data_IF_166193819011
#
_entry.id   IF_166193819011
#
_cell.length_a   1.000
_cell.length_b   1.000
_cell.length_c   1.000
_cell.angle_alpha   90.00
_cell.angle_beta   90.00
_cell.angle_gamma   90.00
#
_symmetry.space_group_name_H-M   'P 1'
#
loop_
_entity.id
_entity.type
_entity.pdbx_description
1 polymer ?
#
# COMPACT_ATOMS: atom_id res chain seq x y z
N UNK A 1 33.20 -8.52 15.17
CA UNK A 1 32.85 -9.98 15.95
C UNK A 1 33.74 -10.56 15.05
N UNK A 2 34.24 -11.71 15.59
CA UNK A 2 35.09 -12.90 15.23
C UNK A 2 34.33 -14.02 15.04
N UNK A 3 34.28 -14.62 13.34
CA UNK A 3 33.08 -15.57 13.24
C UNK A 3 33.71 -16.86 12.53
N UNK A 4 33.33 -17.88 11.98
CA UNK A 4 33.58 -19.04 11.31
C UNK A 4 33.41 -18.79 10.00
N UNK A 5 34.20 -18.57 8.89
CA UNK A 5 33.84 -18.53 7.26
C UNK A 5 33.17 -19.63 6.57
N UNK A 6 33.55 -20.81 7.80
CA UNK A 6 32.04 -21.88 7.19
C UNK A 6 31.11 -21.84 7.39
N UNK A 7 30.94 -21.00 8.50
CA UNK A 7 29.31 -20.88 8.93
C UNK A 7 28.53 -20.03 7.89
N UNK A 8 29.48 -19.04 7.83
CA UNK A 8 29.02 -18.02 6.89
C UNK A 8 28.44 -18.49 5.20
N UNK A 9 29.63 -19.08 4.97
CA UNK A 9 29.50 -19.81 3.65
C UNK A 9 28.42 -20.65 3.55
N UNK A 10 28.10 -21.95 4.56
CA UNK A 10 27.15 -22.14 4.19
C UNK A 10 25.97 -21.41 4.31
N UNK A 11 25.79 -20.66 4.86
CA UNK A 11 24.18 -20.34 5.30
C UNK A 11 24.19 -18.73 4.10
N UNK A 12 25.11 -18.41 3.76
CA UNK A 12 24.55 -17.26 2.31
C UNK A 12 25.35 -17.74 1.18
N UNK A 13 24.69 -17.74 -0.24
CA UNK A 13 25.68 -17.55 -1.34
C UNK A 13 26.21 -16.30 -1.69
N UNK A 14 25.91 -15.13 -1.45
CA UNK A 14 26.70 -13.85 -1.15
C UNK A 14 28.16 -14.23 -0.54
N UNK A 15 28.33 -14.79 1.17
CA UNK A 15 29.36 -14.91 1.07
C UNK A 15 30.14 -16.55 0.96
N UNK A 16 29.27 -17.79 0.15
CA UNK A 16 30.49 -18.31 -0.11
C UNK A 16 30.80 -17.53 -1.46
N UNK A 17 30.01 -16.30 -2.43
CA UNK A 17 30.90 -15.80 -3.13
C UNK A 17 32.31 -15.28 -2.62
N UNK A 18 31.88 -14.47 -1.89
CA UNK A 18 32.96 -13.25 -1.46
C UNK A 18 33.88 -14.07 -0.81
N UNK A 19 33.85 -15.01 -0.14
CA UNK A 19 35.15 -15.72 0.57
C UNK A 19 35.63 -17.39 -0.32
N UNK A 20 35.20 -17.29 -1.65
CA UNK A 20 35.45 -17.97 -2.23
C UNK A 20 36.85 -17.72 -3.49
N UNK A 21 37.15 -18.13 -4.14
CA UNK A 21 38.63 -18.04 -4.77
C UNK A 21 38.57 -16.61 -5.88
N UNK A 22 37.24 -15.78 -6.16
CA UNK A 22 37.33 -15.22 -6.82
C UNK A 22 37.82 -13.72 -6.53
N UNK A 23 37.71 -13.49 -5.20
CA UNK A 23 37.43 -12.31 -4.46
C UNK A 23 38.73 -12.24 -3.17
N UNK A 24 39.02 -10.60 -2.85
CA UNK A 24 40.12 -10.77 -2.58
C UNK A 24 40.21 -10.89 -1.12
N UNK A 25 38.88 -11.47 -0.47
CA UNK A 25 38.71 -11.60 0.81
C UNK A 25 38.93 -12.93 1.08
N UNK A 26 38.27 -13.73 0.08
CA UNK A 26 38.68 -15.29 -0.20
C UNK A 26 39.74 -15.49 -0.03
N UNK A 27 41.16 -14.66 -1.25
CA UNK A 27 42.80 -14.91 -1.21
C UNK A 27 43.30 -14.94 0.07
N UNK A 28 42.57 -13.44 0.74
CA UNK A 28 43.48 -13.33 1.90
C UNK A 28 43.20 -14.55 2.97
N UNK A 29 42.00 -14.84 3.04
CA UNK A 29 41.43 -15.76 3.94
C UNK A 29 41.97 -17.58 3.57
N UNK A 30 42.71 -17.67 2.83
CA UNK A 30 43.03 -19.02 2.19
C UNK A 30 45.00 -18.77 2.70
N UNK A 31 45.49 -17.08 2.32
CA UNK A 31 46.56 -17.22 2.50
C UNK A 31 47.10 -16.95 4.40
N UNK A 32 46.58 -16.17 4.88
CA UNK A 32 46.47 -15.44 6.20
C UNK A 32 45.59 -16.99 6.71
N UNK A 33 44.53 -16.82 6.73
CA UNK A 33 43.61 -17.97 7.91
C UNK A 33 42.49 -17.20 8.61
N UNK A 34 43.12 -15.85 8.47
CA UNK A 34 41.57 -15.04 9.07
C UNK A 34 41.86 -14.03 7.33
N UNK A 35 40.16 -13.31 7.74
CA UNK A 35 39.87 -11.70 6.82
C UNK A 35 39.37 -11.02 7.38
N UNK A 36 39.44 -9.49 7.00
CA UNK A 36 38.75 -8.42 7.91
C UNK A 36 37.75 -8.52 6.61
N UNK A 37 35.93 -8.27 6.82
CA UNK A 37 35.05 -7.48 6.06
C UNK A 37 34.72 -6.67 6.78
N UNK A 38 34.54 -5.50 6.23
CA UNK A 38 34.44 -4.00 6.33
C UNK A 38 32.37 -4.30 6.28
N UNK A 39 31.77 -4.19 6.83
CA UNK A 39 30.50 -3.81 6.81
C UNK A 39 29.76 -2.99 6.37
N UNK A 40 30.38 -1.87 6.02
CA UNK A 40 30.17 -0.80 4.91
C UNK A 40 28.80 -0.27 5.62
N UNK A 41 27.51 0.37 5.29
CA UNK A 41 26.41 0.56 5.85
C UNK A 41 25.34 -0.39 6.59
N UNK A 42 25.97 -1.44 6.46
CA UNK A 42 25.46 -2.35 7.39
C UNK A 42 24.92 -2.32 8.76
N UNK A 43 23.68 -2.47 9.44
CA UNK A 43 23.58 -2.05 10.82
C UNK A 43 24.07 -3.39 11.46
N UNK A 44 25.33 -2.92 12.48
CA UNK A 44 26.21 -3.65 13.19
C UNK A 44 25.00 -4.56 14.55
N UNK A 45 24.01 -4.18 14.48
CA UNK A 45 23.30 -5.17 15.82
C UNK A 45 22.78 -5.66 15.11
N UNK A 46 22.29 -5.45 14.19
CA UNK A 46 21.22 -6.22 13.66
C UNK A 46 22.30 -7.85 12.49
N UNK A 47 22.97 -7.45 11.97
CA UNK A 47 24.52 -8.02 11.90
C UNK A 47 24.78 -9.26 12.96
N UNK A 48 24.88 -8.33 14.24
CA UNK A 48 25.40 -8.92 15.27
C UNK A 48 24.43 -10.87 15.52
N UNK A 49 23.21 -10.16 15.16
CA UNK A 49 22.34 -10.82 15.52
C UNK A 49 21.42 -12.00 14.63
N UNK A 50 21.99 -12.07 13.36
CA UNK A 50 22.75 -12.57 12.22
C UNK A 50 23.63 -13.40 12.35
N UNK A 51 24.85 -13.25 12.33
CA UNK A 51 25.89 -13.59 13.10
C UNK A 51 25.47 -14.91 14.35
N UNK A 52 24.97 -14.62 15.30
CA UNK A 52 24.61 -15.28 16.35
C UNK A 52 23.60 -16.69 15.83
N UNK A 53 23.06 -16.37 15.15
CA UNK A 53 21.66 -17.20 14.12
C UNK A 53 22.78 -18.01 13.78
N UNK A 54 23.43 -17.96 12.62
CA UNK A 54 24.35 -18.73 11.57
C UNK A 54 25.62 -19.30 12.40
N UNK A 55 25.36 -19.31 13.58
CA UNK A 55 26.25 -20.17 13.92
C UNK A 55 26.04 -20.63 15.21
N UNK A 56 24.58 -20.87 15.62
CA UNK A 56 23.50 -21.39 16.64
C UNK A 56 23.51 -21.39 17.60
N UNK A 57 24.21 -19.79 17.76
CA UNK A 57 24.46 -19.10 19.64
C UNK A 57 23.19 -18.54 19.86
N UNK A 58 22.09 -19.46 19.66
CA UNK A 58 20.88 -19.45 20.50
C UNK A 58 20.26 -18.34 21.30
N UNK A 59 21.29 -19.13 22.18
CA UNK A 59 20.83 -18.11 23.70
C UNK A 59 21.24 -16.61 23.52
N UNK A 60 22.07 -16.02 22.48
CA UNK A 60 22.14 -14.66 22.89
C UNK A 60 21.13 -14.20 21.46
N UNK A 61 20.46 -14.67 20.43
CA UNK A 61 19.72 -14.40 19.76
C UNK A 61 18.55 -13.78 20.93
N UNK A 62 17.56 -12.58 19.95
CA UNK A 62 16.83 -11.87 21.26
C UNK A 62 15.56 -13.31 20.60
N UNK A 63 14.23 -12.39 21.60
CA UNK A 63 13.44 -13.48 21.58
C UNK A 63 11.97 -13.01 20.96
N UNK A 64 12.34 -11.36 20.95
CA UNK A 64 11.58 -10.34 20.59
C UNK A 64 12.55 -9.21 19.96
N UNK A 65 11.88 -8.51 18.69
CA UNK A 65 12.20 -7.60 18.14
C UNK A 65 11.91 -6.61 17.99
N UNK A 66 12.14 -5.33 17.84
CA UNK A 66 11.24 -4.49 17.15
C UNK A 66 11.02 -4.31 16.04
N UNK A 67 9.80 -3.26 15.40
CA UNK A 67 9.80 -3.32 14.31
C UNK A 67 10.89 -2.79 13.29
N UNK A 68 11.26 -1.96 14.03
CA UNK A 68 12.87 -1.03 12.88
C UNK A 68 14.09 -2.15 12.95
N UNK A 69 13.89 -3.10 14.45
CA UNK A 69 15.11 -4.27 14.03
C UNK A 69 14.88 -4.87 13.38
N UNK A 70 13.60 -5.50 13.34
CA UNK A 70 13.14 -6.76 12.08
C UNK A 70 13.42 -5.81 10.41
N UNK A 71 13.24 -4.85 10.58
CA UNK A 71 12.75 -4.21 9.13
C UNK A 71 14.57 -4.43 8.69
N UNK A 72 15.34 -3.90 9.50
CA UNK A 72 17.17 -3.74 9.27
C UNK A 72 17.67 -5.69 9.05
N UNK A 73 16.87 -6.08 9.69
CA UNK A 73 17.11 -7.96 9.44
C UNK A 73 16.88 -8.06 8.12
N UNK A 74 15.51 -7.78 7.94
CA UNK A 74 14.86 -8.18 6.31
C UNK A 74 15.71 -7.08 5.05
N UNK A 75 16.15 -6.32 5.59
CA UNK A 75 17.25 -5.74 4.67
C UNK A 75 18.43 -6.65 4.20
N UNK A 76 19.26 -7.08 5.10
CA UNK A 76 20.81 -7.96 5.53
C UNK A 76 19.89 -9.55 5.11
N UNK A 77 18.78 -9.95 5.55
CA UNK A 77 18.92 -11.28 5.08
C UNK A 77 18.37 -11.34 3.72
N UNK A 78 17.45 -10.26 2.86
CA UNK A 78 17.82 -10.08 1.58
C UNK A 78 18.47 -9.77 0.64
N UNK A 79 19.73 -8.68 1.15
CA UNK A 79 20.92 -8.94 0.45
C UNK A 79 22.24 -9.98 1.05
N UNK A 80 22.09 -10.47 1.70
CA UNK A 80 23.02 -11.99 2.04
C UNK A 80 22.48 -12.72 2.08
N UNK A 81 21.53 -13.15 1.22
CA UNK A 81 20.37 -14.40 0.74
C UNK A 81 20.14 -15.65 1.84
N UNK A 82 20.09 -15.26 3.49
CA UNK A 82 20.05 -16.03 4.27
C UNK A 82 18.92 -16.58 5.14
N UNK A 83 17.74 -16.51 3.87
CA UNK A 83 16.23 -16.68 4.15
C UNK A 83 15.96 -18.02 5.29
N UNK A 84 16.39 -18.63 4.84
CA UNK A 84 16.65 -20.69 5.55
C UNK A 84 17.51 -20.40 6.65
N UNK A 85 17.87 -20.01 7.11
CA UNK A 85 19.06 -19.62 8.44
C UNK A 85 18.70 -18.84 9.79
N UNK A 86 17.60 -18.19 9.13
CA UNK A 86 16.95 -17.13 10.24
C UNK A 86 15.39 -17.72 10.26
N UNK A 87 14.42 -18.44 9.09
CA UNK A 87 13.35 -18.86 9.02
C UNK A 87 12.70 -18.89 10.16
N UNK A 88 12.95 -19.87 11.39
CA UNK A 88 12.64 -19.97 12.14
C UNK A 88 12.46 -18.68 13.79
N UNK A 89 13.36 -17.94 13.34
CA UNK A 89 13.29 -16.64 14.17
C UNK A 89 12.62 -16.01 13.74
N UNK A 90 12.48 -15.33 12.51
CA UNK A 90 11.61 -14.22 12.00
C UNK A 90 10.32 -14.40 12.38
N UNK A 91 9.76 -15.74 12.07
CA UNK A 91 8.48 -16.18 11.73
C UNK A 91 8.06 -16.52 13.43
N UNK A 92 8.69 -16.35 14.95
CA UNK A 92 8.36 -15.89 15.86
C UNK A 92 8.33 -14.41 16.52
N UNK A 93 9.20 -13.48 15.66
CA UNK A 93 8.89 -12.64 15.55
C UNK A 93 8.22 -11.68 14.87
N UNK A 94 7.55 -12.23 13.71
CA UNK A 94 6.90 -11.46 13.07
C UNK A 94 5.54 -11.94 13.65
N UNK A 95 5.24 -13.17 14.08
CA UNK A 95 4.37 -13.66 14.82
C UNK A 95 3.76 -12.46 16.57
N UNK A 96 4.88 -12.20 16.90
CA UNK A 96 4.53 -11.97 17.96
C UNK A 96 3.67 -9.83 17.21
N UNK A 97 4.81 -9.78 16.64
CA UNK A 97 4.57 -8.15 16.09
C UNK A 97 3.14 -8.22 15.57
N UNK A 98 2.35 -8.86 14.65
CA UNK A 98 1.56 -9.13 14.02
C UNK A 98 -0.11 -9.10 15.55
N UNK A 99 0.64 -9.55 16.61
CA UNK A 99 -0.28 -9.93 17.44
C UNK A 99 -0.02 -8.14 18.25
N UNK A 100 0.67 -7.54 17.99
CA UNK A 100 0.80 -6.26 18.71
C UNK A 100 -0.54 -5.37 17.44
N UNK A 101 -0.08 -6.14 16.32
CA UNK A 101 -1.18 -5.23 15.09
C UNK A 101 -0.67 -4.43 14.14
N UNK A 102 -0.80 -4.88 12.97
CA UNK A 102 -1.05 -4.63 11.57
C UNK A 102 -1.11 -3.16 11.30
N UNK A 103 -0.35 -2.40 10.41
CA UNK A 103 -1.12 -0.90 10.33
C UNK A 103 -2.53 -0.55 9.55
N UNK A 104 -2.83 0.10 10.42
CA UNK A 104 -4.42 0.48 9.77
C UNK A 104 -4.57 1.75 8.66
N UNK A 105 -3.00 2.39 8.44
CA UNK A 105 -2.95 3.68 7.65
C UNK A 105 -1.89 3.40 6.98
N UNK A 106 -2.10 4.14 5.80
CA UNK A 106 -0.73 4.71 5.23
C UNK A 106 0.18 5.54 6.14
N UNK A 107 1.60 5.03 5.76
CA UNK A 107 2.84 5.83 6.59
C UNK A 107 3.80 4.58 6.81
N UNK A 108 5.06 5.27 7.56
CA UNK A 108 6.63 4.94 7.97
C UNK A 108 6.31 2.80 7.88
N UNK A 109 5.49 2.77 9.15
CA UNK A 109 5.37 1.34 9.53
C UNK A 109 4.35 0.58 8.16
N UNK A 110 3.75 0.63 7.10
CA UNK A 110 3.30 0.16 6.55
C UNK A 110 4.52 -0.56 5.52
N UNK A 111 5.30 1.07 4.94
CA UNK A 111 6.40 0.42 4.15
C UNK A 111 7.19 -0.76 5.26
N UNK A 112 7.76 -0.47 6.11
CA UNK A 112 8.65 -1.64 7.31
C UNK A 112 8.00 -2.73 6.94
N UNK A 113 6.49 -2.79 7.28
CA UNK A 113 5.42 -4.07 6.93
C UNK A 113 5.38 -4.59 5.95
N UNK A 114 5.50 -3.88 4.60
CA UNK A 114 5.59 -4.53 3.57
C UNK A 114 6.78 -5.00 3.13
N UNK A 115 8.20 -4.34 3.38
CA UNK A 115 9.18 -5.21 3.19
C UNK A 115 9.69 -6.49 3.88
N UNK A 116 9.14 -6.27 5.13
CA UNK A 116 8.99 -7.54 6.10
C UNK A 116 8.06 -8.85 5.70
N UNK A 117 7.14 -8.53 4.94
CA UNK A 117 5.96 -9.43 4.81
C UNK A 117 6.63 -10.13 3.19
N UNK A 118 7.24 -8.97 2.14
CA UNK A 118 7.63 -9.58 1.07
C UNK A 118 8.93 -10.54 1.20
N UNK A 119 9.99 -9.82 2.07
CA UNK A 119 11.18 -10.75 2.22
C UNK A 119 11.21 -12.11 3.05
N UNK A 120 10.43 -12.35 4.17
CA UNK A 120 9.74 -13.32 4.43
C UNK A 120 8.85 -14.24 4.00
N UNK A 121 8.42 -13.89 2.73
CA UNK A 121 6.96 -14.48 2.37
C UNK A 121 6.00 -15.46 2.91
N UNK A 122 5.45 -13.87 3.57
CA UNK A 122 3.87 -13.70 4.57
C UNK A 122 2.91 -12.90 3.65
N UNK A 123 2.67 -14.20 2.86
CA UNK A 123 1.57 -13.54 2.34
C UNK A 123 0.21 -12.59 2.56
N UNK A 124 -0.24 -13.42 3.42
CA UNK A 124 -1.54 -13.13 3.88
C UNK A 124 -1.38 -11.13 4.74
N UNK A 125 -0.39 -11.35 5.37
CA UNK A 125 0.06 -10.07 6.51
C UNK A 125 0.43 -8.76 4.54
N UNK A 126 0.92 -9.20 4.10
CA UNK A 126 1.74 -8.51 2.24
C UNK A 126 0.82 -8.31 1.83
N UNK A 127 -0.82 -9.06 1.43
CA UNK A 127 -2.16 -8.66 0.88
C UNK A 127 -2.24 -7.31 1.43
N UNK A 128 -2.77 -7.98 2.95
CA UNK A 128 -3.21 -6.77 3.84
C UNK A 128 -2.40 -4.72 4.09
N UNK A 129 -1.66 -5.26 3.93
CA UNK A 129 -0.73 -4.61 4.02
C UNK A 129 -0.36 -3.58 3.08
N UNK A 130 -0.34 -4.16 1.66
CA UNK A 130 -0.23 -3.94 0.37
C UNK A 130 -1.36 -2.84 0.10
N UNK A 131 -2.54 -3.70 0.42
CA UNK A 131 -3.72 -2.92 0.95
C UNK A 131 -4.22 -1.32 0.94
N UNK A 132 -3.45 -1.30 2.33
CA UNK A 132 -3.41 -0.22 3.09
C UNK A 132 -2.60 0.90 2.52
N UNK A 133 -1.91 0.53 1.98
CA UNK A 133 -0.58 1.20 1.05
C UNK A 133 -1.52 1.62 -0.32
N UNK A 134 -2.03 0.94 -0.81
CA UNK A 134 -2.86 1.50 -2.35
C UNK A 134 -3.93 2.11 -1.88
N UNK A 135 -4.65 1.97 -0.94
CA UNK A 135 -5.63 2.99 -0.63
C UNK A 135 -5.17 4.55 0.25
N UNK A 136 -4.31 4.40 0.50
CA UNK A 136 -3.65 5.74 1.19
C UNK A 136 -2.53 6.36 0.55
N UNK A 137 -1.65 5.67 -0.78
CA UNK A 137 -0.90 6.60 -1.17
C UNK A 137 -1.06 7.90 -1.82
N UNK A 138 0.17 8.34 -2.52
CA UNK A 138 -0.01 9.66 -2.92
C UNK A 138 0.80 9.09 -4.47
N UNK A 139 0.94 9.79 -5.49
CA UNK A 139 1.73 9.79 -6.45
C UNK A 139 3.78 9.63 -6.07
N UNK A 140 3.63 9.60 -5.18
CA UNK A 140 5.21 10.27 -4.42
C UNK A 140 5.50 8.95 -4.10
N UNK A 141 5.11 7.63 -3.94
CA UNK A 141 5.00 6.35 -3.27
C UNK A 141 6.39 5.59 -3.25
N UNK A 142 6.93 6.18 -4.33
CA UNK A 142 8.52 5.67 -4.48
C UNK A 142 9.55 6.69 -3.88
N UNK A 143 9.52 7.58 -3.61
CA UNK A 143 9.70 8.98 -2.38
C UNK A 143 9.81 8.12 -0.94
N UNK A 144 9.04 7.67 -0.30
CA UNK A 144 8.71 6.70 0.94
C UNK A 144 9.65 5.44 0.58
N UNK A 145 10.42 4.89 -0.38
CA UNK A 145 11.27 3.87 -0.28
C UNK A 145 12.74 4.28 -0.46
N UNK A 146 13.32 4.58 0.68
CA UNK A 146 14.73 5.14 0.25
C UNK A 146 15.70 3.87 -0.27
N UNK A 147 16.59 4.47 -1.19
CA UNK A 147 17.55 3.77 -2.25
C UNK A 147 18.25 2.36 -0.84
N UNK A 148 18.12 2.21 0.44
CA UNK A 148 18.19 0.97 0.94
C UNK A 148 17.54 0.11 0.92
N UNK A 149 16.02 0.04 1.28
CA UNK A 149 14.82 -0.89 1.13
C UNK A 149 14.95 -1.90 -0.15
N UNK A 150 15.25 -2.65 -0.26
CA UNK A 150 15.39 -3.91 -1.70
C UNK A 150 14.17 -4.07 -1.39
N UNK A 151 12.88 -3.29 -2.12
CA UNK A 151 11.33 -4.08 -2.78
C UNK A 151 11.74 -4.07 -4.44
N UNK A 152 10.95 -5.01 -4.68
CA UNK A 152 11.38 -4.87 -6.08
C UNK A 152 10.31 -3.89 -7.08
N UNK A 153 10.73 -3.15 -7.83
CA UNK A 153 9.71 -1.88 -8.77
C UNK A 153 8.63 -2.35 -8.79
N UNK A 154 8.42 -3.47 -8.98
CA UNK A 154 7.15 -3.97 -10.06
C UNK A 154 6.17 -3.71 -8.75
N UNK A 155 6.40 -3.96 -7.66
CA UNK A 155 5.92 -3.89 -6.76
C UNK A 155 5.07 -2.69 -6.47
N UNK A 156 5.55 -1.88 -6.16
CA UNK A 156 5.60 0.03 -6.48
C UNK A 156 4.63 0.20 -7.64
N UNK A 157 5.15 -0.02 -9.07
CA UNK A 157 4.64 0.32 -10.21
C UNK A 157 3.46 -0.30 -9.87
N UNK A 158 2.98 -1.44 -9.34
CA UNK A 158 1.26 -1.96 -9.71
C UNK A 158 0.18 -1.14 -8.37
N UNK A 159 1.01 -1.30 -7.31
CA UNK A 159 0.37 -0.01 -6.72
C UNK A 159 -0.24 1.04 -7.01
N UNK A 160 1.24 2.18 -7.72
CA UNK A 160 0.65 3.09 -8.04
C UNK A 160 -0.49 3.39 -9.33
N UNK A 161 -0.42 2.15 -10.52
CA UNK A 161 -1.35 1.65 -11.07
C UNK A 161 -2.10 1.30 -10.35
N UNK A 162 -2.94 0.93 -9.50
CA UNK A 162 -4.36 0.23 -9.18
C UNK A 162 -5.11 1.78 -8.43
N UNK A 163 -3.90 2.89 -7.65
CA UNK A 163 -3.99 3.77 -7.15
C UNK A 163 -4.70 4.70 -8.01
N UNK A 164 -4.04 4.51 -9.38
CA UNK A 164 -4.46 5.48 -10.13
C UNK A 164 -5.99 5.06 -11.20
N UNK A 165 -6.34 3.73 -11.36
CA UNK A 165 -7.24 3.32 -11.39
C UNK A 165 -8.21 3.15 -10.80
N UNK A 166 -8.04 3.21 -9.04
CA UNK A 166 -9.17 3.47 -8.16
C UNK A 166 -9.75 5.08 -8.43
N UNK A 167 -8.43 6.35 -8.49
CA UNK A 167 -9.35 7.18 -8.20
C UNK A 167 -10.28 7.86 -9.91
N UNK A 168 -9.38 7.24 -10.75
CA UNK A 168 -10.35 7.31 -12.06
C UNK A 168 -11.43 7.05 -12.01
N UNK A 169 -11.85 5.43 -11.29
CA UNK A 169 -12.98 5.42 -11.06
C UNK A 169 -13.72 6.05 -10.25
N UNK A 170 -13.47 6.40 -9.36
CA UNK A 170 -14.24 7.48 -8.58
C UNK A 170 -14.36 8.88 -9.55
N UNK A 171 -13.75 8.56 -10.08
CA UNK A 171 -14.42 10.60 -10.71
C UNK A 171 -15.32 9.79 -11.61
N UNK A 172 -15.10 8.85 -12.55
CA UNK A 172 -15.80 8.44 -13.18
C UNK A 172 -17.43 8.32 -12.85
N UNK A 173 -17.27 7.74 -11.73
CA UNK A 173 -18.78 7.77 -11.04
C UNK A 173 -19.46 9.38 -11.04
N UNK A 174 -19.06 10.15 -10.68
CA UNK A 174 -19.77 11.78 -10.47
C UNK A 174 -19.56 12.28 -11.81
N UNK A 175 -18.73 12.17 -12.67
CA UNK A 175 -18.24 12.99 -13.76
C UNK A 175 -19.92 11.86 -14.72
N UNK A 176 -20.09 10.56 -14.78
CA UNK A 176 -21.33 9.90 -15.32
C UNK A 176 -22.52 10.62 -14.48
N UNK A 177 -22.92 10.90 -13.22
CA UNK A 177 -23.74 11.51 -12.89
C UNK A 177 -24.17 13.08 -13.69
N UNK A 178 -22.83 14.44 -13.70
CA UNK A 178 -23.08 14.96 -13.78
C UNK A 178 -23.69 15.06 -15.86
N UNK A 179 -22.95 14.29 -16.42
CA UNK A 179 -23.51 13.94 -17.93
C UNK A 179 -24.69 12.91 -18.03
N UNK A 180 -25.31 12.25 -17.02
CA UNK A 180 -26.28 11.97 -17.29
C UNK A 180 -27.97 13.16 -16.84
N UNK A 181 -27.45 13.95 -15.70
CA UNK A 181 -28.46 15.18 -15.79
C UNK A 181 -27.99 16.16 -16.24
N UNK A 182 -27.24 16.52 -17.45
CA UNK A 182 -26.71 17.27 -18.29
C UNK A 182 -27.75 16.68 -19.52
N UNK A 183 -28.42 15.85 -19.51
CA UNK A 183 -29.05 15.06 -20.90
C UNK A 183 -30.91 16.02 -20.99
N UNK A 184 -31.25 15.99 -22.21
CA UNK A 184 -32.16 17.23 -22.07
C UNK A 184 -33.42 16.17 -21.71
N UNK A 185 -33.62 14.64 -21.02
CA UNK A 185 -34.24 14.23 -20.19
C UNK A 185 -34.42 14.41 -18.91
N UNK A 186 -36.12 14.69 -19.03
CA UNK A 186 -36.73 15.13 -16.86
C UNK A 186 -36.26 13.47 -16.50
N UNK A 187 -34.81 13.64 -15.39
CA UNK A 187 -34.84 12.09 -14.72
C UNK A 187 -35.68 12.07 -13.31
N UNK A 188 -36.32 13.49 -12.58
CA UNK A 188 -37.06 13.80 -11.39
C UNK A 188 -37.84 12.46 -11.14
N UNK A 189 -37.85 11.47 -10.10
CA UNK A 189 -38.70 10.50 -10.69
C UNK A 189 -40.02 10.41 -9.82
N UNK A 190 -39.88 12.14 -8.91
CA UNK A 190 -41.16 12.33 -8.19
C UNK A 190 -42.50 12.88 -9.45
N UNK A 191 -43.69 12.57 -8.98
CA UNK A 191 -44.78 12.91 -9.44
C UNK A 191 -45.05 14.78 -9.76
N UNK A 192 -44.38 15.61 -10.10
CA UNK A 192 -44.69 16.71 -10.56
C UNK A 192 -44.96 17.07 -12.35
N UNK A 193 -45.06 18.31 -12.94
CA UNK A 193 -45.08 19.00 -13.77
C UNK A 193 -43.57 19.28 -13.94
N UNK A 194 -44.00 19.15 -15.35
CA UNK A 194 -42.06 19.15 -16.52
C UNK A 194 -41.26 20.90 -15.77
N UNK A 195 -42.29 21.40 -15.42
CA UNK A 195 -40.76 22.85 -15.19
C UNK A 195 -40.51 22.72 -14.02
N UNK A 196 -41.17 21.28 -12.81
CA UNK A 196 -40.87 21.29 -11.40
C UNK A 196 -39.83 20.57 -11.42
N UNK A 197 -39.87 19.73 -12.10
CA UNK A 197 -38.51 18.34 -12.52
C UNK A 197 -37.30 18.75 -13.50
N UNK A 198 -38.05 19.76 -13.95
CA UNK A 198 -36.58 20.47 -14.70
C UNK A 198 -35.84 20.73 -13.62
N UNK A 199 -36.23 22.13 -13.02
CA UNK A 199 -36.06 22.89 -11.58
C UNK A 199 -34.89 21.91 -10.51
N UNK A 200 -35.73 20.77 -10.15
CA UNK A 200 -35.01 19.73 -9.68
C UNK A 200 -34.05 19.06 -9.95
N UNK A 201 -33.57 18.64 -11.37
CA UNK A 201 -32.94 18.24 -12.48
C UNK A 201 -31.37 19.28 -12.51
N UNK A 202 -31.91 20.52 -12.67
CA UNK A 202 -31.18 21.41 -13.12
C UNK A 202 -30.59 22.04 -11.43
N UNK A 203 -31.05 22.30 -10.59
CA UNK A 203 -30.36 22.09 -9.01
C UNK A 203 -29.35 20.94 -8.73
N UNK A 204 -29.70 20.11 -9.18
CA UNK A 204 -28.99 19.11 -8.54
C UNK A 204 -27.70 18.67 -9.35
N UNK A 205 -27.52 18.93 -10.93
CA UNK A 205 -26.44 19.00 -11.77
C UNK A 205 -26.01 20.44 -11.44
N UNK A 206 -26.19 21.40 -11.21
CA UNK A 206 -25.49 22.50 -10.47
C UNK A 206 -24.83 21.98 -8.87
N UNK A 207 -25.32 21.65 -8.16
CA UNK A 207 -24.82 21.02 -7.14
C UNK A 207 -23.66 20.18 -7.24
N UNK A 208 -23.93 19.11 -8.37
CA UNK A 208 -22.99 18.09 -8.46
C UNK A 208 -21.60 18.70 -8.88
N UNK A 209 -21.82 19.92 -10.10
CA UNK A 209 -20.83 20.68 -10.94
C UNK A 209 -20.01 21.40 -9.46
N UNK A 210 -21.17 21.53 -8.80
CA UNK A 210 -20.40 22.63 -7.89
C UNK A 210 -19.75 22.32 -6.57
N UNK A 211 -20.12 20.94 -6.50
CA UNK A 211 -19.08 19.57 -4.70
C UNK A 211 -17.95 19.38 -6.05
N UNK A 212 -18.25 18.78 -7.30
CA UNK A 212 -17.01 18.19 -7.60
C UNK A 212 -15.74 19.00 -7.96
N UNK A 213 -16.50 20.80 -8.53
CA UNK A 213 -14.91 21.88 -8.84
C UNK A 213 -14.86 21.88 -7.23
N UNK A 214 -15.60 21.67 -6.13
CA UNK A 214 -14.88 22.22 -4.68
C UNK A 214 -13.53 21.26 -3.83
N UNK A 215 -13.89 20.30 -4.86
CA UNK A 215 -13.20 18.97 -4.38
C UNK A 215 -11.78 18.76 -5.41
N UNK A 216 -11.75 19.86 -6.52
CA UNK A 216 -10.89 19.55 -7.68
C UNK A 216 -10.56 18.70 -8.50
N UNK A 217 -12.06 17.61 -8.67
CA UNK A 217 -12.06 16.70 -9.71
C UNK A 217 -13.08 16.75 -10.98
N UNK A 218 -13.49 18.25 -11.01
CA UNK A 218 -14.29 19.15 -12.13
C UNK A 218 -13.35 20.61 -12.92
N UNK A 219 -12.74 20.35 -13.91
CA UNK A 219 -12.93 19.53 -14.76
C UNK A 219 -12.81 18.28 -15.01
N UNK A 220 -12.53 17.64 -15.60
CA UNK A 220 -11.66 15.88 -15.52
C UNK A 220 -10.72 15.79 -15.67
N UNK A 221 -9.74 15.75 -14.26
CA UNK A 221 -8.60 15.39 -14.36
C UNK A 221 -8.00 14.13 -15.34
N UNK A 222 -6.39 14.28 -15.43
CA UNK A 222 -5.52 12.70 -16.20
C UNK A 222 -4.99 12.52 -14.93
N UNK A 223 -4.32 11.20 -15.43
CA UNK A 223 -3.47 10.68 -14.16
C UNK A 223 -1.99 11.50 -14.73
N UNK A 224 -0.97 11.92 -13.27
CA UNK A 224 -1.30 10.44 -12.53
C UNK A 224 -2.06 11.31 -10.78
N UNK A 225 -2.81 12.37 -11.29
CA UNK A 225 -3.91 12.82 -10.25
C UNK A 225 -2.51 13.11 -8.82
N UNK A 226 -2.15 14.33 -9.59
CA UNK A 226 -1.39 15.18 -8.18
C UNK A 226 -2.00 15.23 -7.44
N UNK A 227 -1.39 15.21 -5.81
CA UNK A 227 -2.04 15.63 -4.48
C UNK A 227 -2.92 14.67 -4.20
N UNK A 228 -3.57 13.29 -4.84
CA UNK A 228 -4.83 13.08 -4.69
C UNK A 228 -4.40 11.79 -4.04
N UNK A 229 -5.01 11.46 -2.82
CA UNK A 229 -5.42 9.94 -2.07
C UNK A 229 -6.77 9.38 -2.25
N UNK A 230 -6.60 8.39 -2.77
CA UNK A 230 -7.56 7.34 -3.42
C UNK A 230 -8.60 7.48 -2.02
N UNK A 231 -8.37 7.12 -0.95
CA UNK A 231 -8.80 7.22 0.44
C UNK A 231 -9.92 8.32 0.97
N UNK A 232 -8.94 9.56 0.90
CA UNK A 232 -9.45 11.09 0.81
C UNK A 232 -10.22 11.35 -0.05
N UNK A 233 -10.36 10.95 -1.32
CA UNK A 233 -11.28 11.55 -1.99
C UNK A 233 -12.54 10.75 -2.48
N UNK A 234 -12.36 9.76 -2.28
CA UNK A 234 -13.72 8.79 -1.67
C UNK A 234 -14.85 9.38 -0.48
N UNK A 235 -13.70 9.80 0.27
CA UNK A 235 -14.20 10.35 1.25
C UNK A 235 -15.30 11.67 1.11
N UNK A 236 -14.65 12.87 0.69
CA UNK A 236 -14.55 13.74 -0.23
C UNK A 236 -15.89 13.54 -1.66
N UNK A 237 -16.20 12.65 -2.06
CA UNK A 237 -17.32 12.10 -2.89
C UNK A 237 -18.31 11.76 -2.10
N UNK A 238 -18.12 11.03 -0.92
CA UNK A 238 -19.23 10.47 -0.41
C UNK A 238 -20.21 11.71 0.50
N UNK A 239 -18.92 12.53 0.74
CA UNK A 239 -19.98 14.13 1.29
C UNK A 239 -19.96 15.43 -0.03
N UNK A 240 -20.18 14.77 -0.91
CA UNK A 240 -20.46 16.05 -1.85
C UNK A 240 -22.12 16.29 -1.51
N UNK A 241 -22.23 17.69 -1.28
CA UNK A 241 -23.51 18.53 -1.10
C UNK A 241 -24.64 18.53 -2.56
N UNK A 242 -25.02 16.86 -2.31
CA UNK A 242 -26.14 17.15 -3.65
C UNK A 242 -27.28 17.67 -2.84
N UNK A 243 -27.95 18.51 -3.64
CA UNK A 243 -29.44 19.12 -3.13
C UNK A 243 -30.45 18.90 -4.39
N UNK A 244 -31.77 18.65 -4.08
CA UNK A 244 -32.68 18.18 -4.93
C UNK A 244 -33.91 19.32 -4.53
N UNK A 245 -35.18 19.55 -5.23
CA UNK A 245 -36.25 19.96 -4.82
C UNK A 245 -37.33 19.04 -3.75
N UNK A 246 -37.01 17.95 -3.93
CA UNK A 246 -37.81 16.65 -3.66
C UNK A 246 -38.54 17.10 -2.26
N UNK A 247 -38.31 17.18 -1.56
CA UNK A 247 -38.57 17.33 0.12
C UNK A 247 -39.07 18.46 0.15
N UNK A 248 -39.33 19.57 -0.57
CA UNK A 248 -39.75 20.99 -0.26
C UNK A 248 -41.19 21.15 -0.21
N UNK A 249 -42.42 19.90 -0.92
CA UNK A 249 -43.65 20.89 -1.00
C UNK A 249 -44.72 20.52 0.09
N UNK A 250 -44.14 19.72 0.79
CA UNK A 250 -44.65 19.85 2.69
C UNK A 250 -44.86 21.32 3.11
N UNK A 251 -44.97 22.62 2.96
CA UNK A 251 -45.78 23.90 3.14
C UNK A 251 -44.55 24.82 4.60
N UNK A 252 -43.56 24.44 4.52
CA UNK A 252 -42.95 25.87 5.65
C UNK A 252 -41.26 25.28 4.99
N UNK A 253 -40.77 26.19 4.17
CA UNK A 253 -39.83 27.21 3.86
C UNK A 253 -38.62 27.32 4.50
N UNK A 254 -38.00 25.58 4.81
CA UNK A 254 -36.74 25.31 5.07
C UNK A 254 -36.06 24.52 3.98
N UNK A 255 -35.19 25.03 3.65
CA UNK A 255 -34.29 23.81 2.93
C UNK A 255 -33.64 22.65 3.92
N UNK A 256 -34.09 21.65 3.61
CA UNK A 256 -33.98 20.52 4.53
C UNK A 256 -33.40 19.59 3.43
N UNK A 257 -32.34 19.32 3.68
CA UNK A 257 -31.62 18.05 2.97
C UNK A 257 -31.78 17.15 3.93
N UNK A 258 -32.87 15.76 2.90
CA UNK A 258 -33.27 14.78 3.36
C UNK A 258 -33.99 13.63 2.81
N UNK A 259 -34.22 13.72 1.45
CA UNK A 259 -34.15 12.08 0.60
C UNK A 259 -33.93 12.10 -0.12
N UNK A 260 -32.77 10.75 -0.29
CA UNK A 260 -31.68 10.49 -1.94
C UNK A 260 -33.05 10.41 -2.78
N UNK A 261 -33.97 10.95 -2.76
CA UNK A 261 -35.00 10.85 -3.68
C UNK A 261 -34.99 10.33 -5.38
N UNK A 262 -33.74 10.90 -5.92
CA UNK A 262 -32.84 10.36 -7.23
C UNK A 262 -31.77 9.14 -6.88
N UNK A 263 -31.51 8.46 -5.37
CA UNK A 263 -30.73 7.79 -5.71
C UNK A 263 -29.57 7.79 -6.00
N UNK A 264 -29.03 9.66 -5.77
CA UNK A 264 -27.95 9.65 -6.61
C UNK A 264 -26.49 9.23 -4.79
N UNK A 265 -26.60 10.15 -3.51
CA UNK A 265 -26.07 9.85 -2.40
C UNK A 265 -25.74 7.89 -2.38
N UNK A 266 -26.77 7.15 -2.16
CA UNK A 266 -27.06 5.61 -2.31
C UNK A 266 -25.95 5.07 -3.32
N UNK A 267 -26.52 5.71 -4.99
CA UNK A 267 -25.51 5.10 -5.92
C UNK A 267 -23.46 5.66 -5.79
N UNK A 268 -23.54 6.96 -5.35
CA UNK A 268 -22.37 7.17 -4.99
C UNK A 268 -21.39 6.27 -3.76
N UNK A 269 -22.39 5.71 -2.75
CA UNK A 269 -21.90 5.01 -1.66
C UNK A 269 -21.58 3.58 -2.27
N UNK A 270 -22.64 2.95 -2.86
CA UNK A 270 -22.34 1.73 -3.49
C UNK A 270 -21.17 1.59 -4.43
N UNK A 271 -20.56 2.72 -5.31
CA UNK A 271 -19.70 2.49 -6.12
C UNK A 271 -18.54 3.09 -5.18
N UNK A 272 -18.05 3.91 -4.39
CA UNK A 272 -17.32 4.08 -3.48
C UNK A 272 -16.72 2.88 -3.06
N UNK A 273 -17.79 1.97 -1.82
CA UNK A 273 -17.50 0.91 -1.32
C UNK A 273 -17.21 0.11 -2.57
N UNK A 274 -17.67 -0.44 -3.69
CA UNK A 274 -17.24 -1.20 -5.02
C UNK A 274 -15.53 -0.78 -5.17
N UNK A 275 -15.38 0.25 -5.27
CA UNK A 275 -14.17 0.87 -5.63
C UNK A 275 -12.66 -0.10 -4.56
N UNK A 276 -13.37 0.48 -3.39
CA UNK A 276 -12.67 0.09 -2.03
C UNK A 276 -12.66 -1.36 -1.87
N UNK A 277 -13.66 -1.89 -1.97
CA UNK A 277 -13.44 -3.57 -2.38
C UNK A 277 -12.84 -4.34 -2.60
N UNK A 278 -12.30 -3.04 -4.42
CA UNK A 278 -11.81 -3.99 -5.99
C UNK A 278 -10.12 -3.63 -5.57
N UNK A 279 -9.64 -2.97 -4.24
CA UNK A 279 -8.22 -2.51 -3.66
C UNK A 279 -8.15 -3.86 -2.41
N UNK A 280 -7.98 -4.88 -2.97
CA UNK A 280 -7.90 -5.68 -2.01
C UNK A 280 -6.58 -6.51 -1.39
N UNK A 281 -5.52 -5.68 -2.26
CA UNK A 281 -4.43 -5.61 -1.98
C UNK A 281 -3.58 -6.63 -2.40
N UNK A 282 -2.19 -6.85 -3.19
CA UNK A 282 -1.14 -7.58 -3.62
C UNK A 282 -1.35 -8.57 -3.90
N UNK A 283 -1.16 -9.66 -4.29
CA UNK A 283 -0.39 -10.85 -4.35
C UNK A 283 0.91 -11.10 -3.91
N UNK A 284 1.60 -11.52 -2.76
CA UNK A 284 2.83 -12.15 -2.87
C UNK A 284 3.66 -12.92 -3.80
N UNK A 285 3.01 -13.75 -4.75
CA UNK A 285 3.31 -14.60 -5.05
C UNK A 285 3.48 -13.95 -6.92
N UNK A 286 3.09 -13.22 -7.21
CA UNK A 286 3.41 -12.44 -8.38
C UNK A 286 4.62 -11.63 -8.65
N UNK A 287 5.37 -11.77 -7.50
CA UNK A 287 7.18 -10.85 -7.28
C UNK A 287 7.64 -11.31 -6.60
N UNK A 288 7.58 -12.98 -6.31
CA UNK A 288 8.36 -13.60 -6.18
C UNK A 288 9.50 -14.36 -7.24
N UNK A 289 10.91 -14.37 -7.07
CA UNK A 289 11.29 -15.02 -8.31
C UNK A 289 10.49 -16.73 -8.31
N UNK A 290 10.01 -17.13 -9.39
CA UNK A 290 9.54 -18.37 -9.66
C UNK A 290 10.86 -19.53 -9.48
N UNK A 291 10.54 -20.52 -8.32
CA UNK A 291 11.76 -21.34 -7.55
C UNK A 291 11.43 -22.53 -8.83
N UNK A 292 12.56 -22.28 -10.05
CA UNK A 292 13.23 -23.17 -10.39
C UNK A 292 13.23 -24.76 -9.51
N UNK A 293 12.14 -25.24 -9.29
CA UNK A 293 12.61 -26.97 -9.01
C UNK A 293 13.87 -27.59 -9.50
N UNK A 294 15.29 -27.57 -9.31
CA UNK A 294 15.91 -28.06 -9.82
C UNK A 294 16.26 -29.49 -9.25
#
# INVERSE_FOLDING_TARGET
MRVSSKHLILASPTFRSMLGPNFEEGQRLRIEGSTDIALGDDDPDAFEILLNIIHGLTRRVPRSVSLDMLTKLAVLVNYYQMHEAVELFSDTWIDTLVKEGLPQSYGPEAVCWLLITWVFHKPVEFRSVSRVIELGCDENLEDDFDEGLPIPPPIISVMLAHRAAAIEGAMIVVHNLIARYSSPELLCPVVWDENNKLACDALLLGSLIKGSASIGIWPKLSAPYQGFVFKDLAIQIRELKVFDVCNHMNGLGRYQSCSDAHGVKTSIEASMNALEAALYGLNLEDFCPKQAFS
#
